data_IF_142283137957
#
_entry.id   IF_142283137957
#
_cell.length_a   1.000
_cell.length_b   1.000
_cell.length_c   1.000
_cell.angle_alpha   90.00
_cell.angle_beta   90.00
_cell.angle_gamma   90.00
#
_symmetry.space_group_name_H-M   'P 1'
#
loop_
_entity.id
_entity.type
_entity.pdbx_description
1 polymer ?
#
# COMPACT_ATOMS: atom_id res chain seq x y z
N UNK A 1 -39.34 -56.37 1.46
CA UNK A 1 -40.92 -55.41 1.83
C UNK A 1 -40.68 -54.80 3.37
N UNK A 2 -41.00 -53.51 3.23
CA UNK A 2 -40.93 -52.21 4.61
C UNK A 2 -39.91 -51.98 3.98
N UNK A 3 -39.79 -50.11 3.76
CA UNK A 3 -40.80 -49.29 3.72
C UNK A 3 -40.49 -48.24 4.42
N UNK A 4 -40.08 -47.03 3.83
CA UNK A 4 -40.07 -45.63 3.51
C UNK A 4 -40.65 -45.07 4.99
N UNK A 5 -39.33 -44.99 5.94
CA UNK A 5 -39.50 -43.97 7.06
C UNK A 5 -38.17 -42.87 7.33
N UNK A 6 -37.74 -42.20 6.46
CA UNK A 6 -37.00 -41.02 6.54
C UNK A 6 -36.81 -39.70 5.37
N UNK A 7 -38.35 -39.82 5.22
CA UNK A 7 -38.67 -38.59 4.37
C UNK A 7 -39.84 -37.42 5.11
N UNK A 8 -39.67 -37.40 6.17
CA UNK A 8 -40.65 -35.87 6.66
C UNK A 8 -39.96 -35.96 8.30
N UNK A 9 -38.88 -35.22 7.72
CA UNK A 9 -37.91 -33.97 8.95
C UNK A 9 -37.40 -33.43 8.54
N UNK A 10 -37.28 -32.55 7.49
CA UNK A 10 -36.65 -30.80 6.84
C UNK A 10 -37.71 -30.21 6.23
N UNK A 11 -39.10 -30.44 6.19
CA UNK A 11 -39.89 -29.05 5.26
C UNK A 11 -40.43 -28.53 6.56
N UNK A 12 -39.66 -27.61 6.98
CA UNK A 12 -40.06 -26.74 8.32
C UNK A 12 -39.11 -25.98 8.99
N UNK A 13 -38.09 -25.07 8.01
CA UNK A 13 -37.70 -24.21 8.26
C UNK A 13 -37.74 -22.97 7.15
N UNK A 14 -38.59 -22.84 6.37
CA UNK A 14 -39.01 -22.08 5.21
C UNK A 14 -39.86 -21.07 5.66
N UNK A 15 -40.17 -20.45 6.72
CA UNK A 15 -40.93 -19.48 6.61
C UNK A 15 -40.63 -18.90 8.17
N UNK A 16 -39.92 -17.99 8.12
CA UNK A 16 -38.78 -16.63 9.08
C UNK A 16 -38.29 -16.06 8.80
N UNK A 17 -38.62 -15.05 7.41
CA UNK A 17 -37.88 -13.88 7.75
C UNK A 17 -38.12 -13.48 6.02
N UNK A 18 -39.44 -13.15 5.98
CA UNK A 18 -40.64 -12.27 5.14
C UNK A 18 -41.32 -11.42 5.54
N UNK A 19 -41.63 -11.06 6.58
CA UNK A 19 -42.50 -9.44 6.83
C UNK A 19 -42.19 -8.61 7.79
N UNK A 20 -41.31 -7.97 6.98
CA UNK A 20 -40.88 -6.38 7.50
C UNK A 20 -40.73 -5.52 6.11
N UNK A 21 -41.66 -5.28 6.09
CA UNK A 21 -41.45 -3.90 4.73
C UNK A 21 -42.46 -2.91 5.28
N UNK A 22 -41.72 -1.38 5.30
CA UNK A 22 -42.14 -0.60 4.51
C UNK A 22 -42.44 0.58 6.71
N UNK A 23 -41.86 1.13 6.82
CA UNK A 23 -42.18 2.89 6.87
C UNK A 23 -40.89 3.24 7.75
N UNK A 24 -40.08 3.71 6.07
CA UNK A 24 -39.06 5.28 6.48
C UNK A 24 -39.06 5.92 4.89
N UNK A 25 -39.94 6.22 4.45
CA UNK A 25 -39.86 7.36 3.83
C UNK A 25 -39.93 8.77 3.44
N UNK A 26 -38.50 9.66 4.20
CA UNK A 26 -39.02 11.03 4.08
C UNK A 26 -37.34 11.48 4.57
N UNK A 27 -36.69 11.67 3.83
CA UNK A 27 -35.18 11.77 4.40
C UNK A 27 -34.33 12.11 3.42
N UNK A 28 -33.92 12.88 1.77
CA UNK A 28 -33.59 12.66 1.26
C UNK A 28 -31.85 13.11 1.42
N UNK A 29 -31.21 11.87 1.20
CA UNK A 29 -29.87 11.70 0.56
C UNK A 29 -29.80 11.23 -0.52
N UNK A 30 -29.96 12.02 -2.24
CA UNK A 30 -29.38 11.85 -3.24
C UNK A 30 -28.63 10.84 -3.40
N UNK A 31 -29.10 9.55 -3.34
CA UNK A 31 -28.17 8.57 -3.99
C UNK A 31 -27.75 8.95 -5.78
N UNK A 32 -26.30 9.52 -5.81
CA UNK A 32 -26.30 9.53 -7.27
C UNK A 32 -25.17 8.41 -7.25
N UNK A 33 -25.99 7.90 -8.16
CA UNK A 33 -25.56 6.59 -9.42
C UNK A 33 -24.13 7.18 -9.87
N UNK A 34 -23.04 7.14 -9.41
CA UNK A 34 -21.80 7.39 -10.25
C UNK A 34 -21.76 6.29 -11.66
N UNK A 35 -22.05 6.41 -12.27
CA UNK A 35 -21.21 5.50 -13.28
C UNK A 35 -20.13 6.21 -13.48
N UNK A 36 -19.30 5.54 -12.83
CA UNK A 36 -17.97 5.43 -13.04
C UNK A 36 -17.10 4.21 -14.02
N UNK A 37 -17.82 3.97 -14.01
CA UNK A 37 -17.16 3.30 -15.39
C UNK A 37 -17.60 3.60 -17.19
N UNK A 38 -18.78 4.45 -17.20
CA UNK A 38 -19.31 5.02 -18.59
C UNK A 38 -18.02 5.09 -19.41
N UNK A 39 -18.10 4.57 -20.68
CA UNK A 39 -17.51 3.83 -21.88
C UNK A 39 -17.64 6.11 -22.42
N UNK A 40 -16.52 6.45 -22.28
CA UNK A 40 -16.44 8.03 -22.68
C UNK A 40 -15.32 8.28 -22.56
N UNK A 41 -14.29 8.34 -23.65
CA UNK A 41 -13.73 9.59 -23.94
C UNK A 41 -13.82 10.94 -23.52
N UNK A 42 -13.89 11.37 -22.61
CA UNK A 42 -14.12 12.90 -22.50
C UNK A 42 -13.34 13.97 -22.61
N UNK A 43 -12.42 14.24 -23.93
CA UNK A 43 -11.85 15.39 -23.67
C UNK A 43 -11.87 16.65 -23.19
N UNK A 44 -11.11 16.43 -22.36
CA UNK A 44 -11.37 17.73 -21.50
C UNK A 44 -10.13 17.99 -20.19
N UNK A 45 -8.60 18.49 -21.20
CA UNK A 45 -8.10 19.10 -20.48
C UNK A 45 -7.96 19.71 -19.21
N UNK A 46 -8.46 19.32 -18.36
CA UNK A 46 -8.38 20.13 -16.85
C UNK A 46 -7.34 19.81 -15.81
N UNK A 47 -6.34 19.39 -16.15
CA UNK A 47 -5.53 19.66 -14.25
C UNK A 47 -6.64 20.16 -13.52
N UNK A 48 -7.36 19.56 -12.96
CA UNK A 48 -8.28 19.90 -11.75
C UNK A 48 -7.56 19.51 -10.47
N UNK A 49 -7.20 20.23 -9.75
CA UNK A 49 -7.24 19.89 -8.39
C UNK A 49 -8.35 18.91 -7.39
N UNK A 50 -7.31 17.89 -6.97
CA UNK A 50 -7.38 17.28 -5.93
C UNK A 50 -8.56 17.09 -4.90
N UNK A 51 -9.72 17.19 -5.73
CA UNK A 51 -10.83 17.40 -4.27
C UNK A 51 -10.89 15.57 -3.51
N UNK A 52 -10.59 15.35 -2.70
CA UNK A 52 -10.54 14.08 -1.87
C UNK A 52 -11.98 13.43 -2.24
N UNK A 53 -12.27 12.15 -3.00
CA UNK A 53 -13.26 11.88 -3.12
C UNK A 53 -13.93 10.89 -2.20
N UNK A 54 -15.02 11.37 -1.18
CA UNK A 54 -15.82 10.69 -0.31
C UNK A 54 -15.79 9.15 -0.43
N UNK A 55 -15.15 8.41 0.23
CA UNK A 55 -16.20 6.71 0.04
C UNK A 55 -15.40 5.83 -1.17
N UNK A 56 -14.18 5.51 -1.49
CA UNK A 56 -13.88 4.35 -2.61
C UNK A 56 -13.26 2.77 -1.49
N UNK A 57 -14.42 2.82 -1.29
CA UNK A 57 -14.55 1.28 -0.52
C UNK A 57 -13.97 0.47 -1.69
N UNK A 58 -12.69 0.56 -2.00
CA UNK A 58 -11.70 -0.37 -2.69
C UNK A 58 -10.73 -0.88 -2.23
N UNK A 59 -10.28 -2.28 -3.21
CA UNK A 59 -9.37 -3.37 -2.46
C UNK A 59 -8.67 -3.59 -3.69
N UNK A 60 -7.39 -2.92 -3.76
CA UNK A 60 -6.52 -3.68 -4.69
C UNK A 60 -5.66 -4.70 -4.13
N UNK A 61 -5.50 -5.47 -5.17
CA UNK A 61 -4.62 -7.09 -4.79
C UNK A 61 -4.09 -7.72 -5.80
N UNK A 62 -2.98 -8.29 -5.57
CA UNK A 62 -2.60 -8.90 -6.31
C UNK A 62 -2.78 -10.56 -6.76
N UNK A 63 -3.01 -11.01 -7.98
CA UNK A 63 -3.13 -12.45 -8.72
C UNK A 63 -3.33 -12.20 -9.62
N UNK A 64 -2.14 -13.65 -9.67
CA UNK A 64 -1.28 -14.04 -11.07
C UNK A 64 -0.04 -12.72 -11.20
N UNK A 65 -0.22 -12.51 -12.37
CA UNK A 65 1.14 -11.19 -12.87
C UNK A 65 0.19 -9.97 -12.98
N UNK A 66 -0.56 -9.64 -12.15
CA UNK A 66 -1.74 -8.10 -12.40
C UNK A 66 -1.98 -7.92 -11.12
N UNK A 67 -2.28 -6.65 -10.78
CA UNK A 67 -2.86 -5.79 -9.80
C UNK A 67 -4.72 -6.06 -10.13
N UNK A 68 -5.29 -6.25 -9.39
CA UNK A 68 -6.73 -5.97 -9.40
C UNK A 68 -7.50 -5.00 -8.39
N UNK A 69 -8.19 -4.57 -9.54
CA UNK A 69 -9.35 -3.78 -7.93
C UNK A 69 -10.67 -4.37 -8.22
N UNK A 70 -11.48 -4.65 -7.28
CA UNK A 70 -11.94 -4.71 -6.01
C UNK A 70 -13.14 -3.32 -6.14
N UNK A 71 -13.98 -3.32 -6.61
CA UNK A 71 -15.34 -2.66 -5.94
C UNK A 71 -16.07 -3.18 -4.52
N UNK A 72 -15.51 -2.84 -3.65
CA UNK A 72 -16.49 -3.25 -2.33
C UNK A 72 -17.95 -3.12 -2.12
N UNK A 73 -18.37 -2.45 -2.85
CA UNK A 73 -20.05 -2.07 -2.39
C UNK A 73 -20.86 -2.29 -3.64
N UNK A 74 -19.89 -2.72 -5.27
CA UNK A 74 -21.14 -3.50 -6.31
C UNK A 74 -20.25 -4.64 -6.22
N UNK A 75 -19.27 -5.21 -5.76
CA UNK A 75 -19.01 -6.42 -5.86
C UNK A 75 -18.13 -6.63 -7.42
N UNK A 76 -18.14 -5.29 -7.70
CA UNK A 76 -17.39 -5.26 -9.59
C UNK A 76 -15.90 -5.84 -9.24
N UNK A 77 -14.80 -6.56 -10.27
CA UNK A 77 -13.69 -6.98 -9.87
C UNK A 77 -13.13 -6.50 -11.29
N UNK A 78 -12.09 -5.95 -11.68
CA UNK A 78 -11.42 -5.66 -12.64
C UNK A 78 -10.12 -5.97 -12.77
N UNK A 79 -9.32 -5.87 -13.94
CA UNK A 79 -7.66 -6.22 -13.89
C UNK A 79 -7.71 -4.74 -13.97
N UNK A 80 -6.50 -3.95 -12.97
CA UNK A 80 -6.41 -2.76 -13.05
C UNK A 80 -4.98 -2.70 -13.97
N UNK A 81 -3.80 -3.39 -14.00
CA UNK A 81 -2.65 -3.00 -14.79
C UNK A 81 -2.54 -4.08 -15.74
N UNK A 82 -2.31 -2.79 -17.19
CA UNK A 82 -1.77 -3.35 -18.39
C UNK A 82 -0.82 -4.17 -19.10
N UNK A 83 0.68 -3.90 -17.69
CA UNK A 83 1.92 -4.54 -17.97
C UNK A 83 1.48 -6.03 -16.69
N UNK A 84 2.21 -7.62 -17.59
CA UNK A 84 2.23 -8.19 -16.28
C UNK A 84 3.60 -8.02 -15.40
N UNK A 85 3.71 -8.87 -14.47
CA UNK A 85 4.42 -8.81 -13.44
C UNK A 85 4.50 -9.04 -12.29
N UNK A 86 5.35 -9.48 -11.35
CA UNK A 86 5.12 -9.69 -9.83
C UNK A 86 5.37 -8.24 -8.91
N UNK A 87 3.59 -8.58 -8.54
CA UNK A 87 4.18 -6.71 -7.99
C UNK A 87 3.80 -7.15 -6.59
N UNK A 88 4.34 -6.76 -5.86
CA UNK A 88 3.84 -6.28 -4.31
C UNK A 88 4.10 -4.86 -3.53
N UNK A 89 3.47 -4.76 -2.52
CA UNK A 89 3.98 -3.60 -1.80
C UNK A 89 2.72 -2.14 -2.30
N UNK A 90 1.60 -2.77 -2.34
CA UNK A 90 0.66 -1.78 -2.90
C UNK A 90 -0.12 -0.59 -2.22
N UNK A 91 0.18 0.50 -2.29
CA UNK A 91 -0.12 1.71 -1.70
C UNK A 91 -0.93 2.57 -2.60
N UNK A 92 -1.95 2.75 -1.86
CA UNK A 92 -3.13 3.85 -2.63
C UNK A 92 -2.38 5.38 -2.38
N UNK A 93 -2.78 6.41 -3.51
CA UNK A 93 -1.99 7.89 -2.99
C UNK A 93 -3.46 8.02 -2.22
N UNK A 94 -3.01 9.32 -1.73
CA UNK A 94 -4.42 10.04 -0.72
C UNK A 94 -5.58 10.11 -1.70
N UNK A 95 -5.56 10.78 -2.80
CA UNK A 95 -7.05 10.62 -3.59
C UNK A 95 -7.39 9.66 -4.31
N UNK A 96 -6.75 8.44 -4.22
CA UNK A 96 -6.77 7.21 -4.61
C UNK A 96 -6.67 6.88 -6.09
N UNK A 97 -6.17 8.56 -6.53
CA UNK A 97 -6.31 7.90 -8.01
C UNK A 97 -4.59 7.28 -8.49
N UNK A 98 -4.28 6.81 -7.86
CA UNK A 98 -2.61 6.01 -7.89
C UNK A 98 -2.32 5.20 -6.89
N UNK A 99 -1.53 4.00 -7.32
CA UNK A 99 -1.59 3.23 -6.62
C UNK A 99 0.19 3.13 -6.62
N UNK A 100 1.24 3.27 -5.67
CA UNK A 100 2.31 2.59 -6.03
C UNK A 100 2.64 1.28 -5.59
N UNK A 101 3.36 0.58 -6.04
CA UNK A 101 4.05 -0.92 -6.19
C UNK A 101 5.69 -1.05 -6.03
N UNK A 102 5.63 -1.85 -5.56
CA UNK A 102 7.13 -3.08 -6.15
C UNK A 102 6.85 -4.15 -7.42
N UNK A 103 7.75 -3.64 -8.27
CA UNK A 103 7.32 -4.47 -9.27
C UNK A 103 8.75 -5.60 -9.75
N UNK A 104 8.61 -6.63 -10.22
CA UNK A 104 9.47 -7.26 -10.55
C UNK A 104 8.72 -8.12 -12.11
N UNK A 105 9.96 -7.97 -13.22
CA UNK A 105 9.79 -8.11 -14.58
C UNK A 105 11.06 -9.40 -14.78
N UNK A 106 10.85 -10.57 -15.08
CA UNK A 106 12.20 -11.59 -15.08
C UNK A 106 12.75 -11.50 -13.67
N UNK A 107 14.45 -11.69 -13.95
CA UNK A 107 15.13 -12.15 -13.13
C UNK A 107 15.55 -10.54 -12.87
N UNK A 108 15.08 -9.24 -12.82
CA UNK A 108 15.43 -7.75 -12.66
C UNK A 108 15.59 -7.66 -11.77
N UNK A 109 15.71 -6.86 -11.38
CA UNK A 109 16.06 -5.67 -9.88
C UNK A 109 14.94 -5.32 -9.15
N UNK A 110 14.13 -5.20 -8.32
CA UNK A 110 12.93 -4.87 -7.75
C UNK A 110 12.78 -3.01 -8.03
N UNK A 111 11.57 -2.92 -9.15
CA UNK A 111 11.33 -1.57 -9.57
C UNK A 111 10.20 -0.68 -9.13
N UNK A 112 10.57 0.32 -8.35
CA UNK A 112 9.27 1.03 -7.35
C UNK A 112 8.33 1.62 -8.74
N UNK A 113 7.18 1.29 -8.63
CA UNK A 113 5.77 2.05 -9.76
C UNK A 113 5.05 2.97 -9.46
N UNK A 114 4.31 3.04 -10.22
CA UNK A 114 3.16 3.88 -10.07
C UNK A 114 2.13 3.49 -10.81
N UNK A 115 0.97 3.14 -10.48
CA UNK A 115 0.06 2.86 -11.58
C UNK A 115 -1.08 3.35 -11.19
N UNK A 116 -1.38 4.12 -12.48
CA UNK A 116 -2.33 5.04 -12.63
C UNK A 116 -3.71 4.09 -12.72
N UNK A 117 -5.57 4.36 -11.88
CA UNK A 117 -5.92 3.43 -11.02
C UNK A 117 -6.96 3.70 -12.32
N UNK A 118 -7.23 4.54 -12.88
CA UNK A 118 -8.33 4.86 -14.06
C UNK A 118 -7.48 4.10 -15.46
N UNK A 119 -6.97 3.97 -16.29
CA UNK A 119 -5.89 3.87 -17.20
C UNK A 119 -5.49 2.51 -17.16
N UNK A 120 -5.00 2.00 -15.70
CA UNK A 120 -4.06 0.93 -15.87
C UNK A 120 -2.93 0.75 -15.77
N UNK A 121 -2.16 2.22 -16.48
CA UNK A 121 -1.06 2.77 -16.68
C UNK A 121 0.10 2.55 -15.90
N UNK A 122 1.55 1.73 -16.15
CA UNK A 122 2.09 1.49 -15.02
C UNK A 122 3.36 2.38 -15.46
N UNK A 123 3.86 3.30 -14.70
CA UNK A 123 4.79 4.02 -14.90
C UNK A 123 5.62 3.63 -13.83
N UNK A 124 7.04 3.34 -14.54
CA UNK A 124 8.05 3.19 -13.60
C UNK A 124 8.90 4.46 -12.94
N UNK A 125 8.89 4.47 -11.61
CA UNK A 125 9.34 5.94 -11.02
C UNK A 125 11.15 5.01 -10.30
N UNK A 126 11.75 4.07 -10.94
CA UNK A 126 13.18 3.96 -10.02
C UNK A 126 14.47 4.31 -11.06
N UNK A 127 15.38 3.53 -11.01
CA UNK A 127 16.65 3.71 -11.86
C UNK A 127 16.68 3.61 -13.63
N UNK A 128 15.39 2.71 -13.60
CA UNK A 128 15.22 2.48 -15.45
C UNK A 128 14.37 3.81 -16.00
N UNK A 129 13.92 4.74 -15.09
CA UNK A 129 13.39 5.69 -15.65
C UNK A 129 14.40 7.06 -16.22
N UNK A 130 14.23 7.23 -17.20
CA UNK A 130 14.97 8.81 -18.01
C UNK A 130 15.57 9.85 -17.18
N UNK A 131 14.16 10.32 -16.41
CA UNK A 131 13.91 11.61 -15.65
C UNK A 131 14.25 11.00 -14.21
N UNK A 132 14.54 9.84 -13.11
CA UNK A 132 14.78 9.27 -12.04
C UNK A 132 15.74 9.20 -11.64
N UNK A 133 16.72 8.44 -13.21
CA UNK A 133 17.97 7.57 -12.92
C UNK A 133 18.93 8.42 -12.16
N UNK A 134 19.08 9.42 -12.67
CA UNK A 134 19.83 10.21 -11.41
C UNK A 134 19.83 10.41 -10.14
N UNK A 135 18.20 10.55 -10.26
CA UNK A 135 18.02 11.08 -8.66
C UNK A 135 18.55 9.62 -7.61
N UNK A 136 18.15 8.58 -8.35
CA UNK A 136 18.27 7.30 -7.77
C UNK A 136 20.00 7.22 -7.43
N UNK A 137 20.36 6.97 -8.59
CA UNK A 137 21.67 7.08 -8.47
C UNK A 137 22.64 8.51 -7.47
N UNK A 138 22.16 9.39 -7.42
CA UNK A 138 22.69 10.68 -6.72
C UNK A 138 22.64 10.25 -5.40
N UNK A 139 22.11 9.68 -4.89
CA UNK A 139 21.59 9.09 -3.52
C UNK A 139 21.94 7.79 -3.36
N UNK A 140 22.31 6.94 -4.01
CA UNK A 140 23.35 6.08 -4.19
C UNK A 140 22.81 4.37 -3.75
N UNK A 141 21.56 4.42 -3.95
CA UNK A 141 19.90 3.55 -3.39
C UNK A 141 19.44 2.82 -4.93
N UNK A 142 18.95 1.60 -4.84
CA UNK A 142 18.21 1.35 -5.84
C UNK A 142 16.89 0.95 -4.62
N UNK A 143 15.24 1.21 -5.68
CA UNK A 143 14.46 0.38 -4.85
C UNK A 143 14.47 -1.26 -4.66
N UNK A 144 13.37 -1.46 -3.87
CA UNK A 144 13.61 -2.72 -2.85
C UNK A 144 12.49 -3.55 -2.51
N UNK A 145 12.22 -4.30 -2.20
CA UNK A 145 11.41 -5.01 -1.29
C UNK A 145 10.57 -4.57 -0.04
N UNK A 146 9.55 -3.82 0.53
CA UNK A 146 9.17 -3.52 1.40
C UNK A 146 7.87 -2.09 1.26
N UNK A 147 7.71 -1.35 2.35
CA UNK A 147 6.38 -0.87 2.19
C UNK A 147 6.45 0.59 1.79
N UNK A 148 5.42 0.92 1.11
CA UNK A 148 5.66 2.33 0.29
C UNK A 148 4.37 2.99 0.93
N UNK A 149 5.00 4.26 1.42
CA UNK A 149 3.53 4.67 2.00
C UNK A 149 3.82 6.57 1.23
N UNK A 150 2.59 6.78 1.04
CA UNK A 150 2.45 8.11 0.49
C UNK A 150 2.09 9.27 1.32
N UNK A 151 3.15 10.10 1.06
CA UNK A 151 2.77 11.84 1.82
C UNK A 151 1.78 12.60 1.63
N UNK A 152 1.87 12.84 -0.02
CA UNK A 152 0.47 13.47 -1.24
C UNK A 152 1.11 13.04 -2.14
N UNK A 153 0.14 13.31 -3.40
CA UNK A 153 0.23 12.73 -4.69
C UNK A 153 1.30 12.81 -5.07
N UNK A 154 2.21 13.83 -4.47
CA UNK A 154 3.83 14.02 -5.38
C UNK A 154 4.72 13.43 -4.14
N UNK A 155 4.71 12.81 -2.95
CA UNK A 155 5.83 12.40 -2.78
C UNK A 155 5.18 11.27 -1.62
N UNK A 156 5.98 10.08 -1.80
CA UNK A 156 5.98 9.32 -1.10
C UNK A 156 7.15 8.79 -0.30
N UNK A 157 7.12 7.68 0.87
CA UNK A 157 8.43 7.21 1.18
C UNK A 157 7.85 5.38 0.75
N UNK A 158 9.38 4.90 0.61
CA UNK A 158 9.58 3.56 -0.06
C UNK A 158 10.80 3.26 1.01
N UNK A 159 10.65 1.39 1.17
CA UNK A 159 12.15 0.98 0.75
C UNK A 159 13.29 0.77 0.08
N UNK A 160 14.17 0.96 -0.10
CA UNK A 160 15.45 1.38 -0.72
C UNK A 160 16.28 0.12 -0.04
N UNK A 161 17.39 0.18 -1.07
CA UNK A 161 18.64 -0.80 -0.52
C UNK A 161 20.14 0.40 -1.25
N UNK A 162 21.51 0.61 -0.59
CA UNK A 162 22.24 0.53 -0.23
C UNK A 162 23.03 -0.27 -0.81
N UNK A 163 24.05 -0.35 -1.71
CA UNK A 163 24.65 -1.90 -1.67
C UNK A 163 26.42 -1.39 -1.24
N UNK A 164 26.80 -2.26 -0.82
CA UNK A 164 28.02 -2.17 0.58
C UNK A 164 28.65 -2.90 0.51
N UNK A 165 29.97 -3.08 0.06
CA UNK A 165 30.80 -4.32 -0.23
C UNK A 165 30.36 -5.90 -0.05
N UNK A 166 29.34 -5.60 -1.32
CA UNK A 166 28.67 -6.62 -2.06
C UNK A 166 27.52 -7.60 -1.39
N UNK A 167 26.73 -6.22 -0.32
CA UNK A 167 25.75 -6.60 0.93
C UNK A 167 24.75 -5.71 0.41
N UNK A 168 23.61 -5.77 1.15
CA UNK A 168 22.57 -4.95 0.47
C UNK A 168 21.88 -4.34 1.80
N UNK A 169 21.95 -3.00 2.29
CA UNK A 169 22.07 -2.41 3.60
C UNK A 169 20.25 -1.91 2.91
N UNK A 170 19.44 -2.08 3.42
CA UNK A 170 18.26 -1.53 3.64
C UNK A 170 18.24 0.11 4.10
N UNK A 171 17.54 1.15 3.52
CA UNK A 171 17.51 2.52 3.73
C UNK A 171 15.99 2.72 3.73
N UNK A 172 15.58 3.89 4.61
CA UNK A 172 14.13 4.07 4.45
C UNK A 172 14.56 5.62 3.33
N UNK A 173 13.75 6.24 2.28
CA UNK A 173 14.09 6.58 1.51
C UNK A 173 12.49 7.95 0.96
N UNK A 174 12.91 9.10 0.84
CA UNK A 174 11.95 9.62 0.46
C UNK A 174 12.24 10.03 -1.33
N UNK A 175 10.72 10.00 -1.51
CA UNK A 175 11.15 10.32 -3.33
C UNK A 175 10.01 11.24 -3.41
N UNK A 176 10.39 12.36 -4.00
CA UNK A 176 9.47 13.13 -4.82
C UNK A 176 9.56 13.48 -6.41
N UNK A 177 8.35 13.29 -6.83
CA UNK A 177 7.80 13.01 -8.17
C UNK A 177 8.13 14.51 -8.50
N UNK A 178 7.58 15.50 -7.98
CA UNK A 178 7.14 16.76 -8.75
C UNK A 178 8.61 17.26 -8.99
N UNK A 179 9.78 17.12 -8.08
CA UNK A 179 10.75 17.23 -8.39
C UNK A 179 11.47 16.60 -8.21
N UNK A 180 11.87 15.51 -9.17
CA UNK A 180 12.59 14.36 -9.42
C UNK A 180 13.80 13.79 -8.42
N UNK A 181 14.01 13.15 -7.20
CA UNK A 181 14.64 13.80 -6.68
C UNK A 181 14.26 12.30 -4.98
N UNK A 182 15.62 11.98 -4.47
CA UNK A 182 15.17 10.54 -3.82
C UNK A 182 16.40 11.13 -2.91
N UNK A 183 16.10 10.82 -1.39
CA UNK A 183 16.25 11.62 -0.18
C UNK A 183 16.49 10.29 0.74
N UNK A 184 17.60 9.92 1.23
CA UNK A 184 17.67 8.94 2.08
C UNK A 184 17.65 9.54 3.28
N UNK A 185 16.47 8.73 4.40
CA UNK A 185 15.57 9.83 5.43
C UNK A 185 16.47 9.09 6.30
N UNK A 186 16.76 7.09 6.38
CA UNK A 186 17.30 6.80 7.52
C UNK A 186 18.02 5.82 6.90
N UNK A 187 19.40 5.34 7.64
CA UNK A 187 19.80 4.16 6.97
C UNK A 187 19.53 3.14 8.00
N UNK A 188 20.21 1.74 7.39
CA UNK A 188 19.53 0.38 8.31
C UNK A 188 18.08 0.30 8.86
N UNK A 189 17.37 0.94 7.99
CA UNK A 189 16.09 1.02 8.07
C UNK A 189 14.98 0.63 7.06
N UNK A 190 13.74 -0.20 7.21
CA UNK A 190 12.98 -0.30 5.72
C UNK A 190 11.37 -0.12 6.88
N UNK A 191 10.55 -0.40 5.81
CA UNK A 191 8.75 -0.39 5.80
C UNK A 191 8.63 0.78 6.52
N UNK A 192 8.51 2.06 6.17
CA UNK A 192 7.85 3.20 6.24
C UNK A 192 6.73 3.10 6.40
N UNK A 193 5.96 3.73 7.28
CA UNK A 193 4.51 3.88 7.34
C UNK A 193 4.49 5.47 7.68
N UNK A 194 3.59 6.29 6.97
CA UNK A 194 3.52 7.65 7.92
C UNK A 194 2.09 7.73 8.60
N UNK A 195 2.05 8.62 9.15
CA UNK A 195 0.73 8.97 10.06
C UNK A 195 -0.13 10.23 9.30
N UNK A 196 -1.71 9.53 9.39
CA UNK A 196 -2.53 10.41 8.25
C UNK A 196 -2.25 11.95 8.44
N UNK A 197 -1.73 12.20 9.11
CA UNK A 197 -1.59 13.91 9.36
C UNK A 197 -0.02 13.99 8.69
N UNK A 198 0.54 13.06 8.08
CA UNK A 198 2.34 13.42 7.46
C UNK A 198 2.99 14.14 8.19
N UNK A 199 2.95 14.16 9.54
CA UNK A 199 3.92 14.48 10.19
C UNK A 199 5.25 13.57 11.08
N UNK A 200 4.87 12.19 11.61
CA UNK A 200 5.34 11.30 11.84
C UNK A 200 5.98 10.36 11.05
N UNK A 201 6.82 9.57 10.94
CA UNK A 201 6.85 8.53 9.75
C UNK A 201 7.33 7.22 10.90
N UNK A 202 6.81 6.11 10.39
CA UNK A 202 7.24 4.95 11.59
C UNK A 202 8.12 4.27 10.50
N UNK A 203 8.96 3.17 11.11
CA UNK A 203 9.72 2.34 10.31
C UNK A 203 10.41 1.67 11.05
N UNK A 204 10.93 0.63 10.66
CA UNK A 204 11.85 -0.42 11.22
C UNK A 204 13.46 -0.32 11.25
N UNK A 205 14.03 -0.21 11.93
CA UNK A 205 15.33 0.48 12.69
C UNK A 205 15.81 -1.36 12.77
N UNK A 206 17.39 -1.57 12.22
CA UNK A 206 18.24 -2.47 12.19
C UNK A 206 18.43 -2.61 13.88
N UNK A 207 18.37 -3.57 14.96
CA UNK A 207 18.79 -3.14 16.17
C UNK A 207 20.11 -2.88 16.83
N UNK A 208 20.81 -1.87 17.18
CA UNK A 208 21.85 -1.71 17.60
C UNK A 208 22.55 -3.25 18.38
N UNK A 209 22.04 -3.92 19.03
CA UNK A 209 22.55 -5.02 19.47
C UNK A 209 22.76 -6.64 17.95
N UNK A 210 22.55 -5.76 16.85
CA UNK A 210 22.04 -7.12 15.62
C UNK A 210 23.50 -7.42 15.24
N UNK A 211 23.87 -8.72 15.66
CA UNK A 211 24.89 -9.88 15.44
C UNK A 211 24.96 -9.91 14.19
N UNK A 212 25.84 -9.15 13.32
CA UNK A 212 26.44 -10.10 12.07
C UNK A 212 26.55 -11.12 11.27
N UNK A 213 26.87 -11.90 12.56
CA UNK A 213 27.05 -13.37 12.32
C UNK A 213 25.77 -14.15 12.60
N UNK A 214 24.56 -13.52 12.80
CA UNK A 214 23.35 -14.11 12.33
C UNK A 214 22.87 -13.72 10.79
N UNK A 215 23.63 -12.99 10.18
CA UNK A 215 23.20 -12.53 8.58
C UNK A 215 23.14 -11.24 8.47
N UNK A 216 23.01 -10.95 7.23
CA UNK A 216 22.68 -10.04 6.97
C UNK A 216 21.42 -9.25 7.61
N UNK A 217 21.25 -8.25 7.77
CA UNK A 217 19.69 -7.59 8.27
C UNK A 217 19.24 -7.32 6.90
N UNK A 218 18.28 -8.09 7.03
CA UNK A 218 17.61 -7.82 5.00
C UNK A 218 15.83 -7.75 5.57
N UNK A 219 15.54 -7.95 4.61
CA UNK A 219 13.56 -8.00 4.58
C UNK A 219 12.88 -8.92 5.61
N UNK A 220 13.46 -10.25 5.69
CA UNK A 220 13.17 -11.08 6.70
C UNK A 220 13.52 -11.08 8.13
N UNK A 221 14.58 -9.67 8.29
CA UNK A 221 15.01 -9.71 9.56
C UNK A 221 14.10 -8.83 10.44
N UNK A 222 13.71 -9.24 11.77
CA UNK A 222 12.72 -8.67 12.47
C UNK A 222 13.99 -7.43 13.15
N UNK A 223 13.35 -5.92 13.50
CA UNK A 223 13.79 -5.02 14.20
C UNK A 223 13.48 -4.01 15.17
N UNK A 224 13.95 -3.00 15.26
CA UNK A 224 12.80 -1.72 16.42
C UNK A 224 12.02 -1.42 15.38
N UNK A 225 10.99 -0.92 16.52
CA UNK A 225 10.01 0.17 15.75
C UNK A 225 10.22 1.88 15.88
N UNK A 226 10.72 2.34 15.11
CA UNK A 226 10.98 3.78 15.57
C UNK A 226 9.92 5.24 14.87
N UNK A 227 9.75 6.00 15.58
CA UNK A 227 9.04 7.01 14.95
C UNK A 227 9.64 8.19 15.07
N UNK A 228 10.34 8.96 13.66
CA UNK A 228 10.72 10.15 13.53
C UNK A 228 9.53 11.37 13.17
N UNK A 229 9.61 12.26 13.92
CA UNK A 229 8.81 13.13 13.58
C UNK A 229 9.42 14.14 12.51
N UNK A 230 8.69 14.36 11.05
CA UNK A 230 9.39 15.01 9.83
C UNK A 230 9.88 16.86 10.43
N UNK A 231 9.12 17.20 11.17
CA UNK A 231 9.32 18.25 11.23
C UNK A 231 10.86 18.64 12.41
N UNK A 232 10.94 18.15 13.53
CA UNK A 232 11.94 17.91 14.07
C UNK A 232 13.01 17.48 13.85
N UNK A 233 13.30 16.26 13.30
CA UNK A 233 14.20 15.57 12.65
C UNK A 233 14.29 14.51 14.15
N UNK A 234 13.39 14.60 14.96
CA UNK A 234 13.74 13.71 16.40
C UNK A 234 13.12 12.31 16.25
N UNK A 235 13.70 11.50 16.57
CA UNK A 235 13.35 10.09 16.82
C UNK A 235 12.95 9.57 18.12
N UNK A 236 12.08 8.88 17.99
CA UNK A 236 11.42 7.83 19.15
C UNK A 236 11.22 6.30 18.90
N UNK A 237 11.89 5.55 19.89
CA UNK A 237 12.08 4.28 19.64
C UNK A 237 10.76 3.88 20.52
N UNK A 238 10.12 2.96 20.08
CA UNK A 238 9.06 1.97 20.72
C UNK A 238 9.12 0.65 21.16
N UNK A 239 8.89 0.21 22.24
CA UNK A 239 8.99 -0.32 23.16
C UNK A 239 8.07 -1.44 22.65
N UNK A 240 7.81 -2.67 22.06
CA UNK A 240 6.51 -3.72 21.89
C UNK A 240 7.03 -4.46 22.94
N UNK A 241 5.56 -4.53 23.96
CA UNK A 241 5.49 -5.35 25.13
C UNK A 241 4.32 -5.78 24.85
N UNK A 242 4.05 -6.81 25.97
CA UNK A 242 2.86 -7.94 25.81
C UNK A 242 3.23 -8.19 27.40
N UNK A 243 2.28 -8.25 27.94
CA UNK A 243 1.92 -8.64 29.75
C UNK A 243 3.44 -7.84 30.50
N UNK A 244 4.20 -6.61 29.94
CA UNK A 244 5.12 -6.07 30.07
C UNK A 244 6.55 -6.89 30.06
N UNK A 245 6.44 -7.92 29.46
CA UNK A 245 7.56 -8.59 28.83
C UNK A 245 7.85 -8.00 26.96
N UNK A 246 9.05 -7.27 26.70
CA UNK A 246 9.61 -7.06 25.78
C UNK A 246 9.43 -8.30 24.37
N UNK A 247 8.25 -8.26 24.05
CA UNK A 247 8.56 -8.97 22.36
C UNK A 247 9.27 -8.43 21.63
N UNK A 248 10.45 -8.00 21.11
CA UNK A 248 10.68 -7.81 20.07
C UNK A 248 10.89 -8.74 19.18
N UNK A 249 10.15 -8.50 17.60
CA UNK A 249 10.60 -8.73 16.89
C UNK A 249 9.34 -7.77 15.77
N UNK A 250 9.75 -6.66 15.39
CA UNK A 250 8.73 -5.71 14.17
C UNK A 250 9.46 -5.94 13.31
N UNK A 251 8.49 -6.37 12.28
CA UNK A 251 8.65 -6.65 10.93
C UNK A 251 8.06 -5.62 9.98
N UNK A 252 7.18 -5.16 10.25
CA UNK A 252 6.32 -4.10 9.65
C UNK A 252 5.51 -2.82 10.88
N UNK A 253 5.66 -1.43 10.27
CA UNK A 253 4.57 -0.61 10.86
C UNK A 253 3.49 -0.23 10.30
N UNK A 254 2.14 0.54 10.97
CA UNK A 254 1.41 1.10 10.10
C UNK A 254 0.62 1.93 11.45
N UNK A 255 0.36 3.05 11.04
CA UNK A 255 -0.80 3.91 11.58
C UNK A 255 -2.02 4.12 11.50
N UNK A 256 -2.59 4.15 13.14
CA UNK A 256 -4.36 3.77 12.64
C UNK A 256 -5.01 5.23 12.04
N UNK A 257 -5.92 5.50 11.36
CA UNK A 257 -6.44 6.13 10.90
C UNK A 257 -6.50 7.49 11.18
N UNK A 258 -6.48 7.05 12.99
CA UNK A 258 -6.48 8.45 14.09
C UNK A 258 -5.07 8.85 14.59
N UNK A 259 -3.88 8.06 14.22
CA UNK A 259 -2.91 8.34 14.69
C UNK A 259 -1.91 7.98 15.75
#
# INVERSE_FOLDING_TARGET
>A
MRGKEYLRLFTGITLALAVFLAAFAAGGCGSRKGNWWGTGAREGGGEEDGVPREGLASLAYVSGDHVYLADLAEGEVRRLTSRPGAYADLAFSPHAGRIAATLVVGDAMPQLVVINVESGEVTDISWNNQDLWRAWSGAGVKPWYGTVSWANEKVLYATAVREESGRFRPCTVKVDLSMPSVEVVCEDARNPALDPGGSQLAYVRRPDDWDEAQGAWGVESPGDLVILDLKSGREREIKVTMDGVERGYVYEASFSPDG
#
